data_IF_096762159842
#
_entry.id   IF_096762159842
#
_cell.length_a   1.000
_cell.length_b   1.000
_cell.length_c   1.000
_cell.angle_alpha   90.00
_cell.angle_beta   90.00
_cell.angle_gamma   90.00
#
_symmetry.space_group_name_H-M   'P 1'
#
loop_
_entity.id
_entity.type
_entity.pdbx_description
1 polymer ?
#
# COMPACT_ATOMS: atom_id res chain seq x y z
N UNK A 1 50.84 41.29 54.72
CA UNK A 1 49.57 42.06 54.78
C UNK A 1 49.02 40.75 53.71
N UNK A 2 48.42 40.10 54.63
CA UNK A 2 47.55 38.98 53.83
C UNK A 2 46.18 39.59 53.07
N UNK A 3 46.38 39.09 51.79
CA UNK A 3 45.16 39.41 50.72
C UNK A 3 44.46 38.32 51.03
N UNK A 4 43.22 38.43 51.66
CA UNK A 4 42.22 37.65 51.52
C UNK A 4 41.24 37.88 50.30
N UNK A 5 41.62 36.55 49.19
CA UNK A 5 41.33 36.04 48.21
C UNK A 5 39.16 35.42 48.36
N UNK A 6 38.91 36.59 48.16
CA UNK A 6 37.18 35.42 48.26
C UNK A 6 36.96 34.65 46.96
N UNK A 7 36.90 33.03 47.24
CA UNK A 7 36.95 32.34 46.13
C UNK A 7 35.30 32.40 46.18
N UNK A 8 34.80 32.92 44.76
CA UNK A 8 33.19 32.94 44.03
C UNK A 8 32.84 31.67 44.23
N UNK A 9 31.33 31.52 45.02
CA UNK A 9 31.24 29.73 45.35
C UNK A 9 30.56 29.57 43.82
N UNK A 10 30.41 28.78 43.08
CA UNK A 10 29.82 28.66 42.08
C UNK A 10 28.43 27.53 42.37
N UNK A 11 27.27 28.27 42.25
CA UNK A 11 26.38 27.68 42.93
C UNK A 11 25.98 26.76 41.70
N UNK A 12 25.81 25.23 41.41
CA UNK A 12 25.82 24.89 40.67
C UNK A 12 24.16 24.96 40.30
N UNK A 13 23.49 25.26 39.03
CA UNK A 13 21.99 25.46 39.19
C UNK A 13 21.60 23.98 38.34
N UNK A 14 21.33 23.47 39.84
CA UNK A 14 20.60 21.87 39.34
C UNK A 14 19.02 22.26 38.64
N UNK A 15 18.48 23.06 39.38
CA UNK A 15 17.17 23.82 38.60
C UNK A 15 16.83 24.02 37.99
N UNK A 16 18.18 24.65 37.13
CA UNK A 16 17.80 24.89 35.29
C UNK A 16 17.80 23.81 34.66
N UNK A 17 19.49 22.91 35.14
CA UNK A 17 19.57 21.81 34.52
C UNK A 17 18.21 20.43 34.40
N UNK A 18 17.41 20.38 35.75
CA UNK A 18 16.49 19.63 35.62
C UNK A 18 15.15 19.90 34.96
N UNK A 19 15.07 21.31 34.65
CA UNK A 19 14.22 22.12 33.44
C UNK A 19 14.46 21.85 32.14
N UNK A 20 15.64 21.94 31.79
CA UNK A 20 15.96 21.75 30.69
C UNK A 20 15.48 20.15 30.22
N UNK A 21 16.17 19.24 30.93
CA UNK A 21 15.96 17.31 30.69
C UNK A 21 14.51 17.22 30.43
N UNK A 22 13.76 17.96 31.80
CA UNK A 22 12.21 17.44 31.69
C UNK A 22 11.48 18.14 29.76
N UNK A 23 12.06 19.19 29.49
CA UNK A 23 11.63 20.07 28.42
C UNK A 23 11.74 18.75 27.39
N UNK A 24 13.60 18.17 27.24
CA UNK A 24 13.56 17.69 26.49
C UNK A 24 13.17 16.14 26.67
N UNK A 25 12.95 15.44 27.64
CA UNK A 25 11.95 14.36 27.88
C UNK A 25 11.09 14.19 26.93
N UNK A 26 9.97 15.47 27.42
CA UNK A 26 8.84 15.83 26.55
C UNK A 26 8.40 15.80 24.95
N UNK A 27 9.97 16.25 24.55
CA UNK A 27 10.27 16.56 23.17
C UNK A 27 10.19 14.73 22.81
N UNK A 28 11.36 14.05 23.30
CA UNK A 28 11.48 12.65 22.92
C UNK A 28 10.12 11.97 23.14
N UNK A 29 9.33 12.30 23.84
CA UNK A 29 8.11 11.51 24.17
C UNK A 29 6.79 11.95 23.30
N UNK A 30 6.83 13.26 22.67
CA UNK A 30 5.88 13.17 21.91
C UNK A 30 6.62 12.91 19.81
N UNK A 31 7.86 13.21 19.98
CA UNK A 31 8.24 12.45 19.15
C UNK A 31 8.76 11.56 18.75
N UNK A 32 8.33 10.62 19.88
CA UNK A 32 8.56 8.83 19.61
C UNK A 32 6.75 8.57 19.57
N UNK A 33 5.46 9.26 20.00
CA UNK A 33 4.41 8.99 19.79
C UNK A 33 3.79 9.20 18.46
N UNK A 34 4.51 10.33 18.16
CA UNK A 34 4.10 10.76 16.48
C UNK A 34 5.01 9.41 15.53
N UNK A 35 6.03 9.49 15.62
CA UNK A 35 6.94 8.19 14.98
C UNK A 35 6.23 6.73 15.02
N UNK A 36 5.71 6.57 16.36
CA UNK A 36 4.95 5.27 16.09
C UNK A 36 3.38 5.59 15.75
N UNK A 37 3.06 6.57 15.52
CA UNK A 37 1.59 6.43 14.93
C UNK A 37 1.90 6.48 13.38
N UNK A 38 2.70 7.34 13.02
CA UNK A 38 3.42 7.21 11.69
C UNK A 38 3.79 6.75 10.83
N UNK A 39 4.43 5.49 11.52
CA UNK A 39 4.56 4.13 11.30
C UNK A 39 3.72 3.22 11.11
N UNK A 40 2.73 3.08 11.96
CA UNK A 40 1.51 2.49 11.89
C UNK A 40 0.93 2.96 11.22
N UNK A 41 0.25 4.21 10.84
CA UNK A 41 -0.29 4.69 9.27
C UNK A 41 0.41 4.51 8.14
N UNK A 42 1.76 4.46 7.85
CA UNK A 42 2.25 4.25 6.69
C UNK A 42 1.92 2.74 6.02
N UNK A 43 2.58 1.96 7.58
CA UNK A 43 2.28 0.34 7.09
C UNK A 43 0.67 0.10 6.64
N UNK A 44 -0.08 0.49 7.47
CA UNK A 44 -1.98 0.01 6.94
C UNK A 44 -1.63 0.85 6.02
N UNK A 45 -1.28 2.31 5.46
CA UNK A 45 -1.56 2.52 3.74
C UNK A 45 -0.95 1.44 2.49
N UNK A 46 0.34 1.14 3.34
CA UNK A 46 1.00 -0.28 2.47
C UNK A 46 0.56 -0.90 2.38
N UNK A 47 -0.35 -1.81 3.17
CA UNK A 47 -1.14 -2.92 3.36
C UNK A 47 -2.74 -2.46 2.27
N UNK A 48 -3.27 -1.51 2.73
CA UNK A 48 -4.01 -1.33 1.73
C UNK A 48 -3.63 -0.78 0.37
N UNK A 49 -2.16 -0.48 -0.10
CA UNK A 49 -2.15 -0.81 -1.49
C UNK A 49 -2.37 -1.67 -1.76
N UNK A 50 -1.57 -2.78 -1.50
CA UNK A 50 -1.23 -4.21 -1.31
C UNK A 50 -2.57 -5.01 -1.70
N UNK A 51 -3.37 -4.72 -0.82
CA UNK A 51 -4.77 -5.57 -1.37
C UNK A 51 -5.61 -5.25 -2.13
N UNK A 52 -5.11 -3.40 -2.56
CA UNK A 52 -5.68 -3.14 -4.10
C UNK A 52 -5.73 -3.73 -4.94
N UNK A 53 -3.95 -3.92 -5.25
CA UNK A 53 -3.08 -4.66 -6.22
C UNK A 53 -3.99 -5.59 -6.07
N UNK A 54 -4.12 -6.84 -5.28
CA UNK A 54 -4.23 -8.16 -5.33
C UNK A 54 -5.94 -8.52 -5.68
N UNK A 55 -6.51 -7.56 -5.30
CA UNK A 55 -7.61 -7.66 -6.16
C UNK A 55 -7.77 -7.00 -7.03
N UNK A 56 -7.40 -5.95 -7.86
CA UNK A 56 -6.96 -6.40 -9.62
C UNK A 56 -6.76 -7.03 -9.86
N UNK A 57 -5.39 -7.93 -9.60
CA UNK A 57 -5.45 -9.35 -10.48
C UNK A 57 -5.98 -10.38 -10.13
N UNK A 58 -6.84 -10.42 -9.12
CA UNK A 58 -8.02 -11.42 -8.67
C UNK A 58 -9.18 -11.17 -9.99
N UNK A 59 -9.46 -9.81 -9.68
CA UNK A 59 -10.66 -9.61 -11.12
C UNK A 59 -9.79 -9.49 -12.55
N UNK A 60 -8.84 -9.49 -12.75
CA UNK A 60 -7.68 -9.70 -14.11
C UNK A 60 -7.98 -11.09 -14.40
N UNK A 61 -7.64 -12.02 -13.42
CA UNK A 61 -7.25 -13.23 -13.21
C UNK A 61 -9.26 -14.24 -13.58
N UNK A 62 -10.06 -13.70 -12.96
CA UNK A 62 -11.31 -13.68 -13.53
C UNK A 62 -12.44 -13.27 -14.56
N UNK A 63 -11.44 -12.36 -15.43
CA UNK A 63 -11.99 -11.63 -16.68
C UNK A 63 -11.11 -13.21 -17.30
N UNK A 64 -9.64 -13.20 -17.23
CA UNK A 64 -9.12 -14.72 -18.18
C UNK A 64 -9.80 -15.64 -18.35
N UNK A 65 -9.91 -16.45 -16.97
CA UNK A 65 -11.14 -17.39 -16.71
C UNK A 65 -12.37 -17.65 -17.46
N UNK A 66 -12.92 -16.03 -17.29
CA UNK A 66 -14.32 -16.35 -18.52
C UNK A 66 -14.13 -15.98 -19.81
N UNK A 67 -12.90 -15.92 -20.24
CA UNK A 67 -12.72 -16.16 -21.83
C UNK A 67 -11.86 -17.29 -21.72
N UNK A 68 -11.46 -17.81 -21.39
CA UNK A 68 -11.18 -19.26 -21.65
C UNK A 68 -12.46 -20.32 -21.42
N UNK A 69 -13.23 -19.74 -21.05
CA UNK A 69 -14.67 -20.58 -20.77
C UNK A 69 -15.40 -20.28 -21.98
N UNK A 70 -15.55 -18.99 -22.60
CA UNK A 70 -15.80 -18.57 -23.74
C UNK A 70 -15.26 -19.36 -25.16
N UNK A 71 -13.59 -19.57 -24.84
CA UNK A 71 -13.43 -19.66 -25.92
C UNK A 71 -13.45 -21.54 -25.98
N UNK A 72 -13.51 -22.02 -25.20
CA UNK A 72 -13.69 -23.85 -24.92
C UNK A 72 -14.81 -24.04 -25.30
N UNK A 73 -15.67 -23.04 -25.05
CA UNK A 73 -17.08 -23.07 -25.50
C UNK A 73 -17.62 -22.94 -26.74
N UNK A 74 -16.58 -22.02 -27.36
CA UNK A 74 -16.82 -21.89 -29.00
C UNK A 74 -15.89 -23.01 -29.72
N UNK A 75 -15.09 -23.26 -29.25
CA UNK A 75 -14.14 -24.74 -29.85
C UNK A 75 -15.17 -25.50 -29.93
N UNK A 76 -15.95 -26.12 -28.45
CA UNK A 76 -16.92 -27.11 -28.63
C UNK A 76 -17.93 -27.33 -29.69
N UNK A 77 -18.37 -25.95 -29.70
CA UNK A 77 -19.88 -25.89 -30.43
C UNK A 77 -18.94 -25.95 -31.63
N UNK A 78 -17.77 -25.38 -32.73
CA UNK A 78 -17.15 -25.71 -33.60
C UNK A 78 -17.68 -27.14 -34.03
N UNK A 79 -16.49 -27.85 -32.79
CA UNK A 79 -16.38 -29.13 -33.22
C UNK A 79 -17.42 -30.12 -33.16
N UNK A 80 -18.52 -29.99 -32.68
CA UNK A 80 -20.48 -30.37 -32.89
C UNK A 80 -20.52 -29.66 -34.17
N UNK A 81 -20.44 -28.77 -34.88
CA UNK A 81 -20.79 -28.56 -35.75
C UNK A 81 -19.80 -28.92 -36.74
N UNK A 82 -18.37 -29.01 -37.13
CA UNK A 82 -18.08 -30.09 -37.87
C UNK A 82 -18.63 -31.35 -37.87
N UNK A 83 -18.31 -32.29 -36.72
CA UNK A 83 -19.07 -33.68 -36.83
C UNK A 83 -20.35 -33.73 -37.04
N UNK A 84 -21.15 -32.55 -36.97
CA UNK A 84 -22.54 -33.08 -38.14
C UNK A 84 -22.26 -32.57 -39.84
N UNK A 85 -21.23 -31.96 -40.32
CA UNK A 85 -21.21 -31.74 -41.27
C UNK A 85 -20.80 -30.30 -41.86
N UNK A 86 -21.27 -29.46 -40.86
CA UNK A 86 -21.49 -28.20 -40.68
C UNK A 86 -20.16 -26.88 -40.75
N UNK A 87 -19.69 -26.42 -42.13
CA UNK A 87 -18.66 -25.81 -42.25
C UNK A 87 -18.64 -24.05 -41.47
N UNK A 88 -18.03 -23.44 -40.93
CA UNK A 88 -18.13 -22.36 -40.39
C UNK A 88 -18.46 -21.59 -41.78
N UNK A 89 -19.40 -20.51 -42.03
CA UNK A 89 -20.20 -19.65 -42.85
C UNK A 89 -18.77 -18.51 -42.53
N UNK A 90 -18.09 -18.11 -42.72
CA UNK A 90 -17.02 -16.92 -42.49
C UNK A 90 -18.13 -15.83 -43.18
N UNK A 91 -18.89 -15.65 -44.01
CA UNK A 91 -19.29 -14.51 -44.97
C UNK A 91 -20.57 -13.60 -43.93
N UNK A 92 -21.09 -15.06 -42.79
CA UNK A 92 -22.21 -14.75 -42.24
C UNK A 92 -21.58 -13.82 -40.56
N UNK A 93 -20.31 -13.57 -40.29
CA UNK A 93 -19.88 -13.36 -39.12
C UNK A 93 -19.89 -11.73 -39.28
N UNK A 94 -21.33 -11.33 -38.42
CA UNK A 94 -21.32 -9.77 -38.39
C UNK A 94 -20.64 -9.34 -36.80
N UNK A 95 -19.30 -8.92 -37.25
CA UNK A 95 -18.12 -8.43 -36.22
C UNK A 95 -19.44 -7.18 -35.61
N UNK A 96 -19.75 -7.48 -34.93
CA UNK A 96 -20.33 -5.85 -34.11
C UNK A 96 -19.51 -5.53 -32.99
N UNK A 97 -18.83 -4.47 -34.20
CA UNK A 97 -18.00 -3.36 -33.50
C UNK A 97 -18.52 -2.72 -32.97
N UNK A 98 -18.88 -2.69 -31.84
CA UNK A 98 -19.58 -1.46 -31.04
C UNK A 98 -18.51 -0.63 -31.03
N UNK A 99 -18.69 0.49 -31.58
CA UNK A 99 -17.65 1.64 -31.50
C UNK A 99 -18.35 3.01 -30.91
N UNK A 100 -17.26 3.18 -30.13
CA UNK A 100 -17.52 4.39 -29.21
C UNK A 100 -17.86 4.39 -28.01
#
# INVERSE_FOLDING_TARGET
MAKIVKRKKRRVRFQSFTLVFFIFSGFLYLLSSLFLRSYNNSLSLKKQTILSEIAALELENEAIEVVIQNLSTRDRVETIANDNGLTLNQNNIITITSGE
#
